data_IF_728989830279
#
_entry.id   IF_728989830279
#
_cell.length_a   1.000
_cell.length_b   1.000
_cell.length_c   1.000
_cell.angle_alpha   90.00
_cell.angle_beta   90.00
_cell.angle_gamma   90.00
#
_symmetry.space_group_name_H-M   'P 1'
#
loop_
_entity.id
_entity.type
_entity.pdbx_description
1 polymer ?
#
# COMPACT_ATOMS: atom_id res chain seq x y z
N UNK A 1 11.32 1.22 12.53
CA UNK A 1 10.29 0.35 12.05
C UNK A 1 10.90 -0.56 10.99
N UNK A 2 12.29 -0.45 10.92
CA UNK A 2 13.09 -0.93 9.71
C UNK A 2 12.81 -2.70 9.62
N UNK A 3 12.56 -4.02 10.46
CA UNK A 3 12.45 -5.29 10.71
C UNK A 3 11.09 -5.18 9.48
N UNK A 4 10.02 -4.10 10.29
CA UNK A 4 8.24 -4.43 9.63
C UNK A 4 8.60 -3.99 8.08
N UNK A 5 9.58 -3.36 7.76
CA UNK A 5 9.48 -2.73 6.69
C UNK A 5 9.78 -3.76 5.55
N UNK A 6 11.42 -4.31 5.80
CA UNK A 6 11.81 -5.46 5.37
C UNK A 6 11.06 -6.28 5.00
N UNK A 7 9.99 -7.22 5.96
CA UNK A 7 9.17 -7.99 6.19
C UNK A 7 8.05 -7.42 5.36
N UNK A 8 7.68 -6.40 5.20
CA UNK A 8 6.78 -5.73 3.95
C UNK A 8 7.03 -6.04 2.53
N UNK A 9 8.05 -5.68 2.42
CA UNK A 9 8.53 -5.80 0.84
C UNK A 9 9.14 -7.46 0.07
N UNK A 10 9.62 -7.84 1.46
CA UNK A 10 9.81 -9.73 1.10
C UNK A 10 8.59 -10.64 1.12
N UNK A 11 7.45 -9.86 1.76
CA UNK A 11 6.16 -10.46 1.24
C UNK A 11 5.62 -9.63 -0.43
N UNK A 12 5.84 -8.54 -0.30
CA UNK A 12 5.35 -7.54 -1.80
C UNK A 12 6.26 -8.22 -2.60
N UNK A 13 7.08 -8.85 -2.78
CA UNK A 13 8.36 -9.59 -3.72
C UNK A 13 7.59 -10.50 -4.39
N UNK A 14 6.76 -11.45 -3.87
CA UNK A 14 6.36 -12.68 -4.34
C UNK A 14 5.00 -12.55 -4.57
N UNK A 15 3.57 -11.57 -4.86
CA UNK A 15 2.85 -11.21 -4.85
C UNK A 15 2.45 -11.27 -6.30
N UNK A 16 1.70 -11.42 -6.72
CA UNK A 16 1.57 -11.55 -8.42
C UNK A 16 1.03 -9.56 -8.26
N UNK A 17 0.89 -9.56 -9.50
CA UNK A 17 0.19 -8.37 -10.23
C UNK A 17 -0.85 -7.84 -10.02
N UNK A 18 -1.57 -7.01 -9.20
CA UNK A 18 -2.74 -6.49 -8.61
C UNK A 18 -3.27 -7.16 -7.30
N UNK A 19 -2.41 -7.57 -6.95
CA UNK A 19 -2.70 -8.43 -5.70
C UNK A 19 -2.49 -7.51 -4.19
N UNK A 20 -3.78 -7.85 -3.80
CA UNK A 20 -3.60 -6.77 -2.32
C UNK A 20 -3.66 -7.21 -0.88
N UNK A 21 -2.55 -7.52 -0.03
CA UNK A 21 -2.90 -7.75 1.37
C UNK A 21 -3.63 -6.47 2.36
N UNK A 22 -4.46 -7.33 2.93
CA UNK A 22 -4.47 -6.23 4.39
C UNK A 22 -4.83 -7.01 5.37
N UNK A 23 -3.73 -6.73 6.63
CA UNK A 23 -3.97 -7.31 7.83
C UNK A 23 -4.35 -6.16 8.70
N UNK A 24 -5.40 -6.63 9.56
CA UNK A 24 -5.69 -5.66 10.87
C UNK A 24 -5.40 -6.38 12.43
N UNK A 25 -4.61 -5.76 13.17
CA UNK A 25 -4.24 -7.11 14.44
C UNK A 25 -5.44 -5.63 15.68
N UNK A 26 -5.01 -5.59 16.67
CA UNK A 26 -5.45 -4.74 17.24
C UNK A 26 -5.11 -3.33 18.24
N UNK A 27 -3.83 -3.14 17.17
CA UNK A 27 -3.03 -2.12 17.41
C UNK A 27 -1.92 -2.10 16.00
N UNK A 28 -2.76 -2.79 14.79
CA UNK A 28 -1.85 -2.84 13.66
C UNK A 28 -2.64 -2.65 12.51
N UNK A 29 -2.02 -1.67 11.83
CA UNK A 29 -2.58 -2.15 10.27
C UNK A 29 -1.57 -1.75 9.10
N UNK A 30 -1.51 -3.09 7.87
CA UNK A 30 -0.95 -2.74 7.14
C UNK A 30 -1.41 -2.92 5.91
N UNK A 31 -1.19 -2.61 4.66
CA UNK A 31 -1.82 -3.14 3.59
C UNK A 31 -0.49 -3.08 2.48
N UNK A 32 -0.25 -4.30 2.09
CA UNK A 32 0.46 -4.74 0.81
C UNK A 32 -0.16 -5.19 -0.40
N UNK A 33 -0.13 -3.88 -1.64
CA UNK A 33 0.16 -3.67 -2.78
C UNK A 33 0.57 -3.52 -3.59
N UNK A 34 0.24 -4.87 -4.62
CA UNK A 34 1.70 -4.97 -5.80
C UNK A 34 0.85 -4.08 -7.61
N UNK A 35 0.76 -3.27 -7.29
CA UNK A 35 0.35 -2.25 -8.46
C UNK A 35 1.50 -1.67 -9.72
N UNK A 36 1.32 -2.55 -10.78
CA UNK A 36 2.17 -2.08 -12.31
C UNK A 36 1.96 -0.47 -12.12
N UNK A 37 3.01 -0.05 -12.38
CA UNK A 37 3.42 1.74 -11.99
C UNK A 37 2.65 2.05 -13.34
N UNK A 38 2.06 1.68 -14.71
CA UNK A 38 1.39 1.89 -15.64
C UNK A 38 -0.19 1.72 -15.48
N UNK A 39 -0.42 0.93 -14.06
CA UNK A 39 -1.95 0.78 -14.25
C UNK A 39 -2.43 1.48 -12.88
N UNK A 40 -1.76 2.11 -12.12
CA UNK A 40 -1.83 3.44 -11.32
C UNK A 40 -2.47 4.76 -11.58
N UNK A 41 -3.51 4.62 -11.84
CA UNK A 41 -4.50 5.63 -12.85
C UNK A 41 -5.12 6.94 -12.03
N UNK A 42 -5.32 6.31 -10.39
CA UNK A 42 -5.77 7.14 -9.12
C UNK A 42 -4.90 7.12 -7.86
N UNK A 43 -5.16 8.17 -7.17
CA UNK A 43 -4.61 8.19 -6.04
C UNK A 43 -4.50 7.14 -4.94
N UNK A 44 -3.73 6.79 -4.13
CA UNK A 44 -4.31 5.67 -3.33
C UNK A 44 -4.40 6.39 -1.52
N UNK A 45 -5.96 6.22 -1.26
CA UNK A 45 -5.84 6.13 -0.19
C UNK A 45 -5.82 4.96 1.05
N UNK A 46 -5.11 5.54 1.91
CA UNK A 46 -4.93 4.71 3.46
C UNK A 46 -5.10 5.17 4.96
N UNK A 47 -5.95 4.60 5.17
CA UNK A 47 -6.73 2.96 4.86
C UNK A 47 -7.93 3.12 3.96
N UNK A 48 -7.81 2.29 3.18
CA UNK A 48 -8.87 2.23 2.29
C UNK A 48 -10.11 1.74 2.92
N UNK A 49 -11.27 2.87 2.37
CA UNK A 49 -12.31 2.89 3.16
C UNK A 49 -13.13 1.14 2.25
N UNK A 50 -14.52 0.94 3.61
CA UNK A 50 -14.54 -0.29 2.59
C UNK A 50 -14.55 -1.56 2.87
N UNK A 51 -13.23 -1.98 2.70
CA UNK A 51 -12.75 -3.53 2.97
C UNK A 51 -13.56 -4.31 4.11
N UNK A 52 -13.95 -5.57 3.95
CA UNK A 52 -14.31 -6.54 4.68
C UNK A 52 -13.00 -7.19 5.57
N UNK A 53 -13.43 -7.10 6.46
CA UNK A 53 -12.45 -7.82 7.95
C UNK A 53 -11.62 -6.36 8.74
N UNK A 54 -11.77 -5.36 7.84
CA UNK A 54 -11.81 -4.28 9.05
C UNK A 54 -12.24 -3.76 10.46
N UNK A 55 -11.02 -4.22 11.49
CA UNK A 55 -11.57 -3.72 12.67
C UNK A 55 -12.03 -2.23 12.71
N UNK A 56 -13.24 -1.92 14.23
CA UNK A 56 -13.88 -0.87 14.42
C UNK A 56 -12.75 0.45 14.79
N UNK A 57 -11.21 0.03 15.16
CA UNK A 57 -10.65 1.02 15.51
C UNK A 57 -9.74 1.85 14.04
N UNK A 58 -9.93 0.80 13.00
CA UNK A 58 -9.11 1.12 11.53
C UNK A 58 -9.75 1.88 11.17
N UNK A 59 -10.99 1.71 10.71
CA UNK A 59 -12.28 2.28 10.04
C UNK A 59 -12.86 3.36 10.71
N UNK A 60 -12.57 3.92 11.88
CA UNK A 60 -12.77 4.92 12.70
C UNK A 60 -11.81 5.92 12.59
N UNK A 61 -11.20 5.53 11.84
CA UNK A 61 -9.22 6.48 12.18
C UNK A 61 -9.49 7.66 11.15
N UNK A 62 -9.13 8.71 11.99
CA UNK A 62 -8.97 10.30 11.55
C UNK A 62 -7.94 10.23 10.44
N UNK A 63 -7.22 9.40 11.03
CA UNK A 63 -5.84 9.72 10.42
C UNK A 63 -5.49 8.53 9.12
N UNK A 64 -5.54 9.66 7.98
CA UNK A 64 -5.44 9.32 6.41
C UNK A 64 -3.92 9.79 6.06
N UNK A 65 -3.86 8.72 4.80
CA UNK A 65 -2.45 9.06 4.19
C UNK A 65 -3.00 8.68 2.61
N UNK A 66 -2.69 9.84 1.73
CA UNK A 66 -3.05 9.96 0.54
C UNK A 66 -1.97 9.83 -0.31
N UNK A 67 -1.90 9.08 -1.11
CA UNK A 67 -0.15 8.94 -2.01
C UNK A 67 -0.75 9.74 -3.51
N UNK A 68 -0.13 10.92 -4.01
CA UNK A 68 -0.66 11.10 -5.37
C UNK A 68 -0.15 9.69 -6.08
N UNK A 69 -1.19 9.72 -7.11
CA UNK A 69 -0.53 9.16 -8.37
C UNK A 69 0.94 9.20 -9.45
N UNK A 70 1.11 10.19 -9.05
CA UNK A 70 1.86 10.96 -9.84
C UNK A 70 3.86 10.71 -9.25
N UNK A 71 3.54 9.90 -8.07
CA UNK A 71 4.73 9.42 -6.86
C UNK A 71 4.86 8.22 -7.76
N UNK A 72 4.21 7.42 -8.58
CA UNK A 72 4.79 6.11 -9.26
C UNK A 72 5.11 5.94 -10.41
N UNK A 73 5.03 7.53 -11.63
CA UNK A 73 5.35 7.72 -13.07
C UNK A 73 6.52 8.68 -12.79
N UNK A 74 7.05 8.77 -12.02
CA UNK A 74 8.36 9.35 -11.50
C UNK A 74 9.49 8.44 -11.90
N UNK A 75 9.98 7.54 -12.08
CA UNK A 75 11.00 6.65 -12.21
C UNK A 75 11.47 6.11 -13.10
N UNK A 76 10.90 6.97 -14.65
CA UNK A 76 11.52 6.45 -16.22
C UNK A 76 12.90 7.06 -16.30
N UNK A 77 13.73 8.04 -15.34
CA UNK A 77 14.58 8.95 -15.63
C UNK A 77 15.81 8.67 -15.10
N UNK A 78 16.11 7.33 -14.43
CA UNK A 78 17.13 7.03 -13.48
C UNK A 78 18.19 5.41 -14.35
N UNK A 79 17.55 5.09 -15.40
CA UNK A 79 18.27 4.17 -15.81
C UNK A 79 18.92 5.03 -17.10
N UNK A 80 19.09 5.67 -17.57
CA UNK A 80 19.92 6.49 -18.46
C UNK A 80 21.15 7.17 -18.08
N UNK A 81 21.94 6.54 -17.22
CA UNK A 81 23.56 6.99 -17.23
C UNK A 81 24.73 6.15 -17.57
#
# INVERSE_FOLDING_TARGET
>A
MRILEDFIHLIGDDQKPFQSFLVVTNNLMITIQREPVTAVSSDINFPMKGRRGMKDWARSAEDKLYIPKEVFTLTSDGERS
#
